data_IF_406490895936
#
_entry.id   IF_406490895936
#
_cell.length_a   1.000
_cell.length_b   1.000
_cell.length_c   1.000
_cell.angle_alpha   90.00
_cell.angle_beta   90.00
_cell.angle_gamma   90.00
#
_symmetry.space_group_name_H-M   'P 1'
#
loop_
_entity.id
_entity.type
_entity.pdbx_description
1 polymer ?
#
# COMPACT_ATOMS: atom_id res chain seq x y z
N UNK A 1 5.69 17.08 -9.60
CA UNK A 1 5.61 16.48 -10.53
C UNK A 1 4.20 14.98 -10.38
N UNK A 2 3.59 14.83 -11.06
CA UNK A 2 2.22 13.74 -10.70
C UNK A 2 2.47 12.31 -10.78
N UNK A 3 2.10 11.73 -9.76
CA UNK A 3 1.90 10.33 -10.59
C UNK A 3 0.50 10.26 -11.07
N UNK A 4 0.88 8.67 -11.93
CA UNK A 4 -0.21 8.39 -12.81
C UNK A 4 -0.58 6.79 -12.05
N UNK A 5 -1.83 6.74 -11.91
CA UNK A 5 -2.13 5.32 -11.26
C UNK A 5 -3.21 4.57 -11.75
N UNK A 6 -2.18 3.39 -11.89
CA UNK A 6 -2.43 2.00 -12.90
C UNK A 6 -2.67 0.74 -11.64
N UNK A 7 -3.65 0.10 -13.03
CA UNK A 7 -4.34 -1.43 -12.14
C UNK A 7 -2.96 -2.44 -12.27
N UNK A 8 -2.86 -2.80 -11.41
CA UNK A 8 -1.94 -3.80 -11.51
C UNK A 8 -1.91 -5.36 -12.24
N UNK A 9 -1.06 -5.36 -13.21
CA UNK A 9 -1.48 -6.33 -15.08
C UNK A 9 -0.31 -6.88 -14.43
N UNK A 10 -0.34 -8.65 -13.81
CA UNK A 10 0.44 -9.74 -13.64
C UNK A 10 1.67 -10.25 -14.96
N UNK A 11 0.72 -9.69 -15.84
CA UNK A 11 1.26 -10.23 -17.52
C UNK A 11 2.38 -9.15 -17.81
N UNK A 12 2.18 -8.08 -17.39
CA UNK A 12 3.20 -6.74 -17.71
C UNK A 12 4.25 -6.15 -16.23
N UNK A 13 3.41 -6.47 -15.51
CA UNK A 13 4.56 -5.83 -13.92
C UNK A 13 5.30 -6.21 -13.63
N UNK A 14 5.96 -7.72 -13.98
CA UNK A 14 6.44 -8.71 -13.38
C UNK A 14 8.23 -7.92 -13.01
N UNK A 15 8.19 -6.64 -12.95
CA UNK A 15 9.48 -6.15 -12.49
C UNK A 15 8.96 -5.84 -10.90
N UNK A 16 7.56 -5.93 -10.55
CA UNK A 16 7.83 -5.62 -9.35
C UNK A 16 8.23 -6.67 -7.97
N UNK A 17 8.52 -7.66 -8.27
CA UNK A 17 9.14 -8.69 -7.69
C UNK A 17 10.87 -8.87 -7.70
N UNK A 18 11.01 -7.76 -8.60
CA UNK A 18 12.25 -7.37 -8.54
C UNK A 18 12.67 -6.49 -7.30
N UNK A 19 11.64 -5.46 -6.62
CA UNK A 19 11.50 -4.64 -5.63
C UNK A 19 11.82 -5.00 -4.66
N UNK A 20 11.13 -6.63 -4.48
CA UNK A 20 11.23 -7.01 -3.22
C UNK A 20 12.91 -7.44 -2.83
N UNK A 21 13.65 -6.62 -2.87
CA UNK A 21 15.15 -6.92 -2.08
C UNK A 21 14.84 -7.27 -0.23
N UNK A 22 16.29 -8.10 0.03
CA UNK A 22 16.04 -8.48 1.53
C UNK A 22 15.44 -7.33 2.30
N UNK A 23 15.65 -6.24 1.88
CA UNK A 23 15.17 -5.05 3.27
C UNK A 23 13.82 -5.17 3.18
N UNK A 24 13.05 -5.09 1.68
CA UNK A 24 11.44 -4.73 1.54
C UNK A 24 10.79 -5.93 2.04
N UNK A 25 11.23 -7.47 1.72
CA UNK A 25 10.76 -8.73 2.50
C UNK A 25 10.40 -8.38 3.94
N UNK A 26 11.90 -8.07 4.43
CA UNK A 26 11.98 -7.72 5.92
C UNK A 26 10.91 -6.62 6.43
N UNK A 27 10.74 -6.17 5.61
CA UNK A 27 9.82 -5.02 5.97
C UNK A 27 8.22 -5.32 5.73
N UNK A 28 7.91 -6.22 5.01
CA UNK A 28 6.55 -6.12 4.71
C UNK A 28 6.18 -7.68 4.79
N UNK A 29 7.12 -8.98 5.19
CA UNK A 29 6.93 -10.22 4.91
C UNK A 29 6.04 -10.70 3.67
N UNK A 30 6.50 -10.10 2.48
CA UNK A 30 6.18 -10.46 1.38
C UNK A 30 7.19 -11.67 1.33
N UNK A 31 7.56 -12.72 0.99
CA UNK A 31 8.46 -13.59 1.17
C UNK A 31 8.39 -14.75 -0.22
N UNK A 32 6.94 -14.80 -0.27
CA UNK A 32 6.79 -15.15 -1.12
C UNK A 32 6.28 -14.69 -2.19
N UNK A 33 6.59 -13.35 -2.63
CA UNK A 33 6.49 -12.45 -3.85
C UNK A 33 5.17 -11.69 -3.61
N UNK A 34 5.23 -10.56 -4.86
CA UNK A 34 4.00 -9.77 -5.08
C UNK A 34 3.04 -10.30 -5.18
N UNK A 35 3.31 -11.47 -6.73
CA UNK A 35 2.25 -11.90 -7.03
C UNK A 35 1.09 -12.73 -6.31
N UNK A 36 1.78 -13.45 -5.47
CA UNK A 36 1.48 -14.99 -4.41
C UNK A 36 0.33 -13.43 -3.92
N UNK A 37 0.40 -12.78 -3.00
CA UNK A 37 0.25 -11.77 -2.35
C UNK A 37 -0.90 -11.36 -2.75
N UNK A 38 -1.18 -10.81 -4.13
CA UNK A 38 -1.74 -10.21 -4.99
C UNK A 38 -3.16 -11.64 -5.30
N UNK A 39 -2.46 -12.78 -5.86
CA UNK A 39 -3.77 -13.73 -6.19
C UNK A 39 -4.56 -14.18 -4.53
N UNK A 40 -3.49 -14.23 -3.66
CA UNK A 40 -4.17 -14.92 -2.64
C UNK A 40 -5.46 -13.88 -1.95
N UNK A 41 -5.43 -13.18 -1.75
CA UNK A 41 -6.36 -11.87 -1.73
C UNK A 41 -6.96 -11.68 -2.66
N UNK A 42 -6.98 -11.69 -4.21
CA UNK A 42 -7.94 -11.23 -5.25
C UNK A 42 -9.36 -12.70 -4.88
N UNK A 43 -8.93 -13.77 -5.08
CA UNK A 43 -9.94 -15.03 -4.75
C UNK A 43 -10.16 -15.23 -3.78
N UNK A 44 -9.74 -14.69 -2.47
CA UNK A 44 -9.73 -15.38 -0.89
C UNK A 44 -10.51 -14.34 -0.25
N UNK A 45 -10.69 -14.59 0.83
CA UNK A 45 -11.50 -13.97 1.97
C UNK A 45 -12.44 -13.10 1.18
N UNK A 46 -13.46 -13.20 0.25
CA UNK A 46 -13.93 -12.16 0.05
C UNK A 46 -14.37 -11.05 -1.04
N UNK A 47 -13.02 -10.75 -1.12
CA UNK A 47 -12.69 -9.38 -1.88
C UNK A 47 -12.49 -9.71 -3.51
N UNK A 48 -13.22 -8.56 -4.20
CA UNK A 48 -13.30 -9.24 -5.64
C UNK A 48 -12.30 -7.75 -6.14
N UNK A 49 -11.42 -7.64 -6.88
CA UNK A 49 -10.88 -6.92 -7.87
C UNK A 49 -11.43 -5.73 -8.47
N UNK A 50 -11.29 -4.47 -7.91
CA UNK A 50 -12.24 -3.38 -8.44
C UNK A 50 -13.44 -2.91 -7.84
N UNK A 51 -13.47 -3.68 -7.01
CA UNK A 51 -14.98 -3.68 -5.71
C UNK A 51 -14.74 -3.16 -4.68
N UNK A 52 -13.94 -3.83 -4.14
CA UNK A 52 -13.74 -3.85 -2.53
C UNK A 52 -11.83 -4.31 -2.55
N UNK A 53 -11.37 -4.38 -3.40
CA UNK A 53 -9.74 -4.82 -3.38
C UNK A 53 -9.40 -4.06 -4.45
N UNK A 54 -8.12 -3.95 -4.15
CA UNK A 54 -7.28 -2.68 -5.46
C UNK A 54 -5.82 -3.04 -4.95
N UNK A 55 -5.14 -3.22 -6.41
CA UNK A 55 -3.87 -3.01 -6.44
C UNK A 55 -3.51 -2.49 -7.39
N UNK A 56 -2.50 -1.23 -7.16
CA UNK A 56 -2.25 0.16 -7.80
C UNK A 56 -0.55 0.19 -8.20
N UNK A 57 -0.77 0.44 -9.23
CA UNK A 57 0.88 1.08 -9.23
C UNK A 57 0.73 2.29 -9.84
N UNK A 58 2.06 2.62 -9.15
CA UNK A 58 2.20 4.20 -9.84
C UNK A 58 3.15 4.50 -10.10
N UNK A 59 3.06 4.95 -11.74
CA UNK A 59 4.12 5.91 -12.66
C UNK A 59 4.67 6.99 -11.84
N UNK A 60 5.42 7.35 -12.17
CA UNK A 60 6.20 9.13 -12.67
C UNK A 60 6.87 9.02 -13.46
N UNK A 61 6.82 10.11 -14.45
CA UNK A 61 7.71 10.08 -15.55
C UNK A 61 7.55 8.89 -16.47
N UNK A 62 6.70 8.38 -16.69
CA UNK A 62 6.46 7.32 -17.36
C UNK A 62 7.42 6.04 -16.66
N UNK A 63 7.80 6.02 -15.84
CA UNK A 63 8.72 4.56 -14.61
C UNK A 63 8.05 4.48 -13.57
N UNK A 64 7.90 2.74 -13.41
CA UNK A 64 7.09 2.39 -12.33
C UNK A 64 7.86 3.04 -11.16
N UNK A 65 6.90 3.27 -9.75
CA UNK A 65 8.02 3.60 -8.48
C UNK A 65 7.12 2.89 -7.58
N UNK A 66 6.09 3.00 -7.25
CA UNK A 66 6.00 2.07 -6.27
C UNK A 66 4.42 1.25 -6.73
N UNK A 67 3.90 0.18 -5.52
CA UNK A 67 2.76 -0.49 -5.68
C UNK A 67 2.23 -0.41 -4.66
N UNK A 68 0.69 -0.38 -4.29
CA UNK A 68 -0.43 -0.30 -3.60
C UNK A 68 -1.07 -1.41 -3.04
N UNK A 69 -1.59 -2.23 -2.07
CA UNK A 69 -2.76 -2.97 -2.22
C UNK A 69 -3.45 -2.23 -1.25
N UNK A 70 -5.26 -2.33 -1.16
CA UNK A 70 -6.02 -1.83 -0.11
C UNK A 70 -7.00 -3.03 -0.53
N UNK A 71 -7.67 -2.42 0.73
CA UNK A 71 -9.20 -3.23 0.44
C UNK A 71 -9.99 -2.30 1.15
N UNK A 72 -11.45 -2.59 1.21
CA UNK A 72 -12.76 -2.16 1.70
C UNK A 72 -13.81 -3.06 2.62
N UNK A 73 -13.10 -2.27 3.74
CA UNK A 73 -13.94 -3.63 4.99
C UNK A 73 -15.05 -2.79 5.81
N UNK A 74 -16.13 -3.10 5.69
CA UNK A 74 -16.61 -2.05 7.04
C UNK A 74 -16.47 -0.09 6.42
N UNK A 75 -16.82 -0.08 5.74
CA UNK A 75 -16.54 1.36 5.02
C UNK A 75 -15.06 2.17 5.42
N UNK A 76 -14.19 1.26 6.29
CA UNK A 76 -12.60 1.34 5.98
C UNK A 76 -11.85 0.94 5.07
N UNK A 77 -10.86 1.88 4.60
CA UNK A 77 -10.35 1.36 3.85
C UNK A 77 -8.70 1.29 3.58
N UNK A 78 -8.29 -0.60 4.35
CA UNK A 78 -7.37 -0.60 4.71
C UNK A 78 -6.15 -0.91 3.73
N UNK A 79 -5.16 0.05 3.95
CA UNK A 79 -3.86 -0.19 3.27
C UNK A 79 -2.95 -1.50 3.58
N UNK A 80 -3.02 -2.34 3.09
CA UNK A 80 -2.27 -3.47 2.93
C UNK A 80 -0.91 -3.55 3.05
N UNK A 81 -0.48 -3.26 1.69
CA UNK A 81 0.96 -2.97 1.67
C UNK A 81 1.33 -1.91 0.58
N UNK A 82 2.82 -1.36 0.96
CA UNK A 82 2.99 -0.23 0.01
C UNK A 82 4.53 -1.09 -0.06
N UNK A 83 5.20 -0.70 -1.67
CA UNK A 83 6.75 -1.40 -1.91
C UNK A 83 7.05 -0.48 -3.06
N UNK A 84 8.12 0.59 -2.47
CA UNK A 84 8.80 1.40 -3.36
C UNK A 84 9.73 0.71 -4.50
N UNK A 85 9.97 1.17 -5.41
CA UNK A 85 11.20 1.37 -5.91
C UNK A 85 12.59 1.37 -5.20
N UNK A 86 13.66 0.51 -5.17
CA UNK A 86 14.58 0.59 -4.22
C UNK A 86 15.05 1.57 -4.74
N UNK A 87 15.18 2.04 -5.65
CA UNK A 87 16.23 3.07 -5.90
C UNK A 87 15.49 4.80 -6.06
N UNK A 88 14.20 4.76 -5.53
CA UNK A 88 13.30 5.72 -5.20
C UNK A 88 13.18 5.69 -4.13
N UNK A 89 13.55 5.17 -2.68
CA UNK A 89 13.28 4.82 -1.45
C UNK A 89 13.86 6.42 -0.66
N UNK A 90 13.29 6.38 1.08
CA UNK A 90 13.94 7.59 0.74
C UNK A 90 13.40 9.12 0.59
N UNK A 91 12.86 9.34 -0.62
CA UNK A 91 12.25 10.42 -1.35
C UNK A 91 10.69 11.01 -1.21
N UNK A 92 10.19 10.39 -0.06
CA UNK A 92 8.86 11.22 0.17
C UNK A 92 8.23 10.67 -0.06
N UNK A 93 8.47 9.58 -1.34
CA UNK A 93 6.65 8.96 -2.44
C UNK A 93 5.92 7.82 -1.59
N UNK A 94 6.11 7.17 -0.57
CA UNK A 94 5.18 6.51 0.15
C UNK A 94 4.19 7.76 0.55
N UNK A 95 4.70 8.64 1.25
CA UNK A 95 4.25 9.93 1.88
C UNK A 95 3.51 10.51 1.11
N UNK A 96 3.66 10.85 -0.20
CA UNK A 96 2.83 11.53 -1.30
C UNK A 96 1.56 10.76 -2.04
N UNK A 97 2.09 9.56 -2.14
CA UNK A 97 1.30 8.24 -2.93
C UNK A 97 -0.01 8.51 -2.05
N UNK A 98 0.28 8.67 -0.45
CA UNK A 98 -0.81 8.22 0.41
C UNK A 98 -1.50 8.97 0.84
N UNK A 99 -1.21 10.56 0.33
CA UNK A 99 -1.96 12.08 0.70
C UNK A 99 -3.01 11.89 -0.40
N UNK A 100 -2.22 11.49 -2.17
CA UNK A 100 -3.20 11.82 -3.56
C UNK A 100 -3.86 10.62 -3.00
N UNK A 101 -3.67 9.13 -2.62
CA UNK A 101 -5.06 8.63 -2.10
C UNK A 101 -6.18 8.58 -1.90
N UNK A 102 -6.25 9.08 -0.29
CA UNK A 102 -6.62 9.97 0.77
C UNK A 102 -8.03 11.23 -0.04
N UNK A 103 -6.75 12.18 -1.13
CA UNK A 103 -7.81 12.78 -1.38
C UNK A 103 -8.71 12.96 -3.00
N UNK A 104 -7.66 11.77 -3.32
CA UNK A 104 -8.63 12.03 -4.91
C UNK A 104 -9.66 11.01 -4.69
N UNK A 105 -10.81 11.24 -5.15
CA UNK A 105 -11.71 10.15 -5.42
C UNK A 105 -11.52 9.41 -6.88
N UNK A 106 -10.72 9.62 -7.37
CA UNK A 106 -10.96 9.29 -9.46
C UNK A 106 -10.09 7.59 -8.68
N UNK A 107 -8.54 7.55 -8.00
CA UNK A 107 -8.25 6.56 -7.78
C UNK A 107 -8.96 5.34 -7.43
N UNK A 108 -9.99 5.17 -6.45
CA UNK A 108 -11.05 4.44 -6.14
C UNK A 108 -12.31 4.33 -6.49
N UNK A 109 -12.34 5.45 -7.00
CA UNK A 109 -13.81 5.70 -7.28
C UNK A 109 -14.71 6.53 -6.24
N UNK A 110 -14.28 6.58 -5.10
CA UNK A 110 -14.72 7.06 -3.84
C UNK A 110 -13.69 7.81 -3.10
N UNK A 111 -14.63 9.13 -2.07
CA UNK A 111 -13.28 9.61 -1.52
C UNK A 111 -13.03 8.99 -0.17
N UNK A 112 -12.07 8.47 0.45
CA UNK A 112 -11.86 7.78 1.49
C UNK A 112 -12.00 8.83 2.74
N UNK A 113 -12.97 8.25 3.71
CA UNK A 113 -13.56 8.74 4.73
C UNK A 113 -12.72 8.44 6.38
N UNK A 114 -12.73 7.15 5.92
CA UNK A 114 -11.74 6.30 7.25
C UNK A 114 -11.19 5.06 6.59
N UNK A 115 -9.42 5.20 6.86
CA UNK A 115 -8.61 4.26 6.57
C UNK A 115 -7.75 3.44 7.46
N UNK A 116 -6.69 2.65 7.49
CA UNK A 116 -6.15 1.64 8.29
C UNK A 116 -5.15 1.48 7.90
N UNK A 117 -3.60 1.29 8.57
CA UNK A 117 -2.81 0.69 7.87
C UNK A 117 -2.21 -0.38 9.28
N UNK A 118 -1.55 -1.66 8.53
CA UNK A 118 -1.32 -2.36 9.51
C UNK A 118 0.45 -2.41 9.11
N UNK A 119 1.14 -2.30 10.15
CA UNK A 119 2.82 -1.90 9.81
C UNK A 119 3.59 -2.74 10.75
N UNK A 120 4.46 -3.16 9.89
CA UNK A 120 5.53 -3.87 11.14
C UNK A 120 6.12 -2.76 11.93
N UNK A 121 6.82 -3.43 13.19
CA UNK A 121 7.02 -2.29 14.68
C UNK A 121 8.65 -2.13 13.68
N UNK A 122 9.52 -2.72 12.86
CA UNK A 122 10.76 -2.69 12.53
C UNK A 122 10.47 -1.66 10.76
N UNK A 123 9.14 -1.93 10.01
CA UNK A 123 9.13 -0.87 9.25
C UNK A 123 8.82 0.56 9.56
N UNK A 124 10.32 1.30 9.76
CA UNK A 124 10.14 2.79 10.34
C UNK A 124 9.82 3.71 9.36
N UNK A 125 10.35 3.40 7.97
CA UNK A 125 9.48 4.48 6.98
C UNK A 125 8.39 4.05 6.60
N UNK A 126 7.85 3.52 6.48
CA UNK A 126 6.57 2.90 6.66
C UNK A 126 5.55 4.09 7.87
N UNK A 127 5.60 3.52 8.93
CA UNK A 127 5.61 4.96 10.12
C UNK A 127 5.66 6.17 9.83
N UNK A 128 6.89 6.28 9.54
CA UNK A 128 6.89 8.52 8.99
C UNK A 128 5.69 8.46 7.94
N UNK A 129 6.17 7.72 6.46
CA UNK A 129 5.24 7.93 5.54
C UNK A 129 3.81 8.17 5.93
N UNK A 130 2.84 7.29 6.53
CA UNK A 130 1.66 7.66 7.51
C UNK A 130 1.42 8.74 8.34
N UNK A 131 2.15 8.77 9.12
CA UNK A 131 1.90 9.59 9.57
C UNK A 131 2.31 11.23 9.35
N UNK A 132 3.45 11.35 8.36
CA UNK A 132 2.76 12.10 7.46
C UNK A 132 1.73 12.97 6.64
N UNK A 133 1.37 11.29 6.63
CA UNK A 133 -0.30 11.83 5.28
C UNK A 133 -1.40 11.95 6.03
N UNK A 134 -1.36 12.19 7.41
CA UNK A 134 -2.29 12.30 8.79
C UNK A 134 -2.57 10.87 9.10
N UNK A 135 -2.31 9.52 9.16
CA UNK A 135 -2.22 8.87 10.24
C UNK A 135 -2.13 8.81 11.27
N UNK A 136 -2.49 7.83 12.49
CA UNK A 136 -2.20 8.32 14.09
C UNK A 136 -1.95 6.56 13.95
N UNK A 137 -1.11 6.40 15.09
CA UNK A 137 -1.07 5.23 15.73
C UNK A 137 -2.20 5.24 16.81
N UNK A 138 -2.56 3.80 16.43
CA UNK A 138 -3.91 3.37 17.30
C UNK A 138 -3.41 2.39 18.36
N UNK A 139 -2.92 1.55 17.91
CA UNK A 139 -2.39 0.38 19.26
C UNK A 139 -1.15 -0.51 18.43
N UNK A 140 -1.29 -1.32 19.40
CA UNK A 140 0.30 -2.16 18.51
C UNK A 140 -0.87 -3.45 19.09
N UNK A 141 -0.75 -4.66 18.34
CA UNK A 141 -1.53 -6.01 18.17
C UNK A 141 -0.95 -6.63 19.21
N UNK A 142 -1.54 -7.50 20.08
CA UNK A 142 -1.38 -7.97 21.77
C UNK A 142 0.20 -8.76 21.51
N UNK A 143 0.46 -9.39 20.37
CA UNK A 143 1.99 -10.38 20.03
C UNK A 143 2.55 -9.27 19.77
N UNK A 144 2.22 -7.72 19.81
CA UNK A 144 3.59 -6.78 19.38
C UNK A 144 4.23 -7.02 18.01
N UNK A 145 3.33 -7.86 17.08
CA UNK A 145 3.91 -8.42 15.42
C UNK A 145 3.66 -7.23 14.59
N UNK A 146 2.73 -6.24 15.25
CA UNK A 146 1.96 -5.17 14.13
C UNK A 146 1.40 -3.83 14.93
N UNK A 147 1.63 -2.94 13.98
CA UNK A 147 1.55 -1.78 14.70
C UNK A 147 -0.18 -1.07 13.65
N UNK A 148 -1.00 -0.63 14.74
CA UNK A 148 -2.30 -0.31 13.59
C UNK A 148 -2.03 1.25 13.88
N UNK A 149 -2.18 2.02 12.55
CA UNK A 149 -2.52 3.17 12.50
C UNK A 149 -3.78 3.77 11.66
N UNK A 150 -4.23 4.62 12.02
CA UNK A 150 -5.72 5.03 11.83
C UNK A 150 -5.44 6.04 10.82
N UNK A 151 -6.97 6.52 9.90
CA UNK A 151 -6.65 7.76 9.28
C UNK A 151 -8.36 7.95 9.33
N UNK A 152 -8.92 9.36 9.99
CA UNK A 152 -10.15 9.63 9.61
C UNK A 152 -10.24 11.39 8.94
N UNK A 153 -11.90 11.61 8.31
CA UNK A 153 -11.13 12.51 7.94
C UNK A 153 -12.10 13.33 8.36
#
# INVERSE_FOLDING_TARGET
>A
MNFVWHDYDPKSMGYIEDWLDEAAVKSTGLDEGFHNFYEYWANENGFAIGENYWCKVIFQNDEPVAVLACCLYDSVVTVMEIVVKPEKRGKGIGTKLMKELLESEKILGFTIQKSEAVIFPTNIASQKAFTNAGFRYHHTHEAGDALYYAYKK
#
